data_IF_463635877954
#
_entry.id   IF_463635877954
#
_cell.length_a   1.000
_cell.length_b   1.000
_cell.length_c   1.000
_cell.angle_alpha   90.00
_cell.angle_beta   90.00
_cell.angle_gamma   90.00
#
_symmetry.space_group_name_H-M   'P 1'
#
loop_
_entity.id
_entity.type
_entity.pdbx_description
1 polymer ?
#
# COMPACT_ATOMS: atom_id res chain seq x y z
N UNK A 1 -34.84 -13.16 -47.73
CA UNK A 1 -34.67 -11.92 -46.65
C UNK A 1 -33.14 -13.00 -45.87
N UNK A 2 -32.26 -12.69 -45.90
CA UNK A 2 -31.32 -13.14 -45.10
C UNK A 2 -31.04 -12.41 -44.06
N UNK A 3 -31.06 -12.78 -42.94
CA UNK A 3 -30.83 -12.63 -41.29
C UNK A 3 -28.97 -12.56 -41.13
N UNK A 4 -28.33 -11.40 -41.14
CA UNK A 4 -27.19 -11.57 -41.15
C UNK A 4 -26.99 -11.39 -39.47
N UNK A 5 -26.20 -12.46 -38.78
CA UNK A 5 -26.30 -12.57 -37.67
C UNK A 5 -24.78 -12.13 -37.41
N UNK A 6 -25.25 -11.10 -36.53
CA UNK A 6 -24.03 -10.47 -35.58
C UNK A 6 -23.06 -11.37 -35.07
N UNK A 7 -21.96 -11.59 -35.96
CA UNK A 7 -20.63 -11.87 -35.07
C UNK A 7 -19.57 -11.00 -34.18
N UNK A 8 -20.49 -11.62 -33.18
CA UNK A 8 -19.34 -10.68 -32.07
C UNK A 8 -18.06 -11.20 -31.77
N UNK A 9 -17.31 -10.79 -32.35
CA UNK A 9 -15.72 -11.24 -32.38
C UNK A 9 -15.26 -10.84 -31.22
N UNK A 10 -15.23 -11.86 -30.24
CA UNK A 10 -14.52 -11.59 -28.83
C UNK A 10 -13.28 -12.03 -29.20
N UNK A 11 -12.54 -10.79 -29.24
CA UNK A 11 -11.36 -10.98 -29.32
C UNK A 11 -10.60 -11.70 -27.58
N UNK A 12 -10.28 -12.82 -28.10
CA UNK A 12 -9.56 -13.14 -26.53
C UNK A 12 -8.08 -12.98 -26.48
N UNK A 13 -7.61 -12.70 -25.55
CA UNK A 13 -6.40 -12.37 -25.20
C UNK A 13 -5.63 -13.79 -25.07
N UNK A 14 -4.90 -14.23 -25.92
CA UNK A 14 -4.12 -15.64 -25.53
C UNK A 14 -3.57 -16.14 -25.05
N UNK A 15 -3.90 -16.94 -24.01
CA UNK A 15 -3.41 -18.05 -22.45
C UNK A 15 -4.44 -17.34 -21.83
N UNK A 16 -5.71 -16.79 -21.82
CA UNK A 16 -6.53 -16.62 -20.82
C UNK A 16 -7.27 -17.76 -21.22
N UNK A 17 -8.00 -18.49 -20.10
CA UNK A 17 -9.10 -19.53 -19.98
C UNK A 17 -9.88 -18.35 -19.44
N UNK A 18 -11.25 -18.82 -20.36
CA UNK A 18 -12.67 -18.10 -20.15
C UNK A 18 -13.24 -18.52 -17.98
N UNK A 19 -13.72 -17.77 -18.07
CA UNK A 19 -14.42 -18.05 -16.56
C UNK A 19 -13.31 -18.07 -15.46
N UNK A 20 -11.80 -17.73 -15.89
CA UNK A 20 -11.10 -17.65 -14.40
C UNK A 20 -10.86 -16.17 -14.36
N UNK A 21 -11.55 -16.13 -13.59
CA UNK A 21 -11.14 -14.54 -12.52
C UNK A 21 -9.91 -14.18 -11.85
N UNK A 22 -8.66 -13.86 -12.74
CA UNK A 22 -7.80 -13.55 -12.39
C UNK A 22 -8.31 -12.95 -10.10
N UNK A 23 -7.16 -13.59 -9.75
CA UNK A 23 -7.03 -13.32 -8.11
C UNK A 23 -6.75 -12.06 -7.88
N UNK A 24 -7.04 -10.93 -7.81
CA UNK A 24 -7.16 -9.54 -7.72
C UNK A 24 -6.16 -9.43 -6.43
N UNK A 25 -4.81 -8.84 -7.23
CA UNK A 25 -3.59 -8.40 -6.65
C UNK A 25 -4.00 -7.58 -5.22
N UNK A 26 -3.26 -7.79 -3.98
CA UNK A 26 -3.58 -6.74 -3.18
C UNK A 26 -2.36 -6.45 -2.49
N UNK A 27 -1.81 -5.20 -3.06
CA UNK A 27 -0.74 -4.42 -2.46
C UNK A 27 -0.70 -3.75 -1.11
N UNK A 28 0.22 -4.23 -0.01
CA UNK A 28 0.30 -3.80 1.00
C UNK A 28 1.59 -2.76 0.88
N UNK A 29 1.01 -1.44 1.36
CA UNK A 29 2.27 0.03 1.18
C UNK A 29 2.43 0.10 3.15
N UNK A 30 3.94 -0.75 3.16
CA UNK A 30 4.01 -0.13 4.42
C UNK A 30 5.52 0.91 4.57
N UNK A 31 5.28 1.90 5.70
CA UNK A 31 6.35 2.85 5.66
C UNK A 31 6.66 3.25 6.83
N UNK A 32 7.44 4.21 6.94
CA UNK A 32 7.87 4.96 7.98
C UNK A 32 6.81 6.06 8.63
N UNK A 33 6.69 5.95 9.30
CA UNK A 33 5.61 7.03 10.31
C UNK A 33 6.31 8.38 10.21
N UNK A 34 7.71 8.46 10.46
CA UNK A 34 8.55 9.42 10.48
C UNK A 34 8.74 9.96 9.34
N UNK A 35 8.33 10.92 8.49
CA UNK A 35 8.47 11.59 7.13
C UNK A 35 9.94 12.27 7.14
N UNK A 36 9.83 13.23 8.67
CA UNK A 36 11.23 14.36 8.74
C UNK A 36 12.33 14.16 8.28
N UNK A 37 13.17 14.72 7.78
CA UNK A 37 14.48 14.69 7.23
C UNK A 37 15.24 14.70 8.60
N UNK A 38 16.06 13.78 8.86
CA UNK A 38 17.13 14.10 10.14
C UNK A 38 17.90 15.25 10.12
N UNK A 39 18.59 15.73 9.09
CA UNK A 39 19.53 16.69 8.74
C UNK A 39 19.09 17.74 8.76
N UNK A 40 17.73 18.05 7.76
CA UNK A 40 17.42 19.49 7.01
C UNK A 40 15.95 19.62 8.00
N UNK A 41 15.50 18.56 8.94
CA UNK A 41 14.24 19.18 9.29
C UNK A 41 12.77 19.31 8.70
N UNK A 42 13.03 18.89 7.52
CA UNK A 42 12.17 18.93 6.54
C UNK A 42 11.49 17.89 6.37
N UNK A 43 9.67 17.83 6.28
CA UNK A 43 8.87 17.12 6.30
C UNK A 43 8.49 16.62 4.86
N UNK A 44 9.04 15.59 4.45
CA UNK A 44 8.85 15.17 3.16
C UNK A 44 7.47 14.99 2.42
N UNK A 45 6.86 16.32 1.70
CA UNK A 45 5.28 16.44 1.40
C UNK A 45 5.00 14.99 0.40
N UNK A 46 5.72 14.64 -0.22
CA UNK A 46 5.76 13.37 -1.48
C UNK A 46 5.80 12.78 -1.66
N UNK A 47 5.55 11.34 -1.93
CA UNK A 47 6.09 10.28 -2.05
C UNK A 47 6.88 10.55 -3.55
N UNK A 48 8.48 9.54 -3.01
CA UNK A 48 9.41 10.00 -4.08
C UNK A 48 9.23 9.08 -5.62
N UNK A 49 9.40 9.42 -6.49
CA UNK A 49 9.05 9.12 -7.83
C UNK A 49 8.93 7.64 -8.12
N UNK A 50 10.00 6.73 -7.52
CA UNK A 50 10.09 5.26 -7.77
C UNK A 50 8.88 4.92 -7.06
N UNK A 51 8.31 5.66 -5.72
CA UNK A 51 7.31 4.96 -5.12
C UNK A 51 5.66 5.16 -5.77
N UNK A 52 5.68 6.54 -6.14
CA UNK A 52 4.92 6.67 -7.37
C UNK A 52 4.78 6.06 -8.70
N UNK A 53 5.93 5.25 -8.67
CA UNK A 53 5.84 4.81 -10.47
C UNK A 53 5.07 3.00 -9.89
N UNK A 54 5.62 2.43 -8.61
CA UNK A 54 4.68 1.33 -8.34
C UNK A 54 3.48 1.17 -7.83
N UNK A 55 3.13 2.61 -7.15
CA UNK A 55 1.80 2.67 -7.16
C UNK A 55 0.60 3.21 -8.56
N UNK A 56 1.56 3.90 -9.34
CA UNK A 56 0.65 3.71 -10.56
C UNK A 56 0.36 2.59 -11.45
N UNK A 57 1.98 1.67 -11.19
CA UNK A 57 1.53 0.33 -11.93
C UNK A 57 0.46 -0.61 -11.11
N UNK A 58 0.24 -0.59 -9.59
CA UNK A 58 -0.62 -0.97 -8.78
C UNK A 58 -2.26 -0.41 -9.77
N UNK A 59 -2.37 1.04 -9.66
CA UNK A 59 -3.31 1.46 -10.26
C UNK A 59 -3.87 1.13 -11.64
N UNK A 60 -3.01 0.95 -12.13
CA UNK A 60 -3.62 0.59 -14.08
C UNK A 60 -3.84 -0.60 -13.90
N UNK A 61 -3.58 -1.76 -13.02
CA UNK A 61 -3.38 -3.15 -12.82
C UNK A 61 -4.77 -3.65 -11.50
N UNK A 62 -5.97 -2.15 -11.64
CA UNK A 62 -6.94 -2.26 -10.85
C UNK A 62 -6.86 -3.26 -9.37
N UNK A 63 -5.33 -3.27 -9.19
CA UNK A 63 -5.24 -3.70 -7.56
C UNK A 63 -5.76 -3.22 -6.30
N UNK A 64 -6.14 -4.08 -5.72
CA UNK A 64 -6.64 -3.36 -4.09
C UNK A 64 -5.28 -3.16 -3.73
N UNK A 65 -5.14 -1.60 -3.39
CA UNK A 65 -4.18 -1.11 -2.14
C UNK A 65 -5.16 -0.99 -0.48
N UNK A 66 -3.66 -1.73 -0.05
CA UNK A 66 -4.37 -1.48 1.51
C UNK A 66 -2.84 -0.54 1.92
N UNK A 67 -3.48 0.02 3.15
CA UNK A 67 -2.64 1.04 3.96
C UNK A 67 -2.96 1.55 5.08
N UNK A 68 -1.88 1.87 6.09
CA UNK A 68 -2.20 2.07 7.43
C UNK A 68 -2.89 3.80 7.16
N UNK A 69 -3.11 4.08 8.47
CA UNK A 69 -3.59 5.46 9.25
C UNK A 69 -2.62 6.22 9.94
N UNK A 70 -1.68 5.72 9.82
CA UNK A 70 -0.08 6.16 9.95
C UNK A 70 0.27 7.88 9.92
N UNK A 71 0.56 8.46 10.80
CA UNK A 71 1.04 9.87 10.00
C UNK A 71 2.70 9.12 8.61
N UNK A 72 3.27 10.17 8.02
CA UNK A 72 4.07 9.59 7.49
C UNK A 72 3.70 8.99 6.04
N UNK A 73 4.46 7.92 5.78
CA UNK A 73 4.16 6.95 4.05
C UNK A 73 2.71 6.54 4.10
N UNK A 74 2.42 6.30 5.08
CA UNK A 74 0.91 6.16 5.16
C UNK A 74 -0.32 6.78 4.60
N UNK A 75 -0.26 8.79 5.77
CA UNK A 75 -0.73 9.45 4.98
C UNK A 75 -0.41 9.95 3.17
N UNK A 76 0.88 10.12 3.21
CA UNK A 76 1.35 10.41 1.96
C UNK A 76 0.67 9.44 0.67
N UNK A 77 0.70 8.37 1.05
CA UNK A 77 0.08 7.24 0.17
C UNK A 77 -1.20 7.67 0.29
N UNK A 78 -2.15 7.64 1.02
CA UNK A 78 -2.88 8.08 0.51
C UNK A 78 -3.64 9.04 0.29
N UNK A 79 -3.29 10.65 0.44
CA UNK A 79 -3.25 11.57 -0.59
C UNK A 79 -2.61 11.54 -1.95
N UNK A 80 -1.71 10.72 -2.43
CA UNK A 80 -1.44 10.44 -3.48
C UNK A 80 -2.39 9.42 -4.11
N UNK A 81 -3.40 8.90 -3.87
CA UNK A 81 -4.07 7.65 -4.06
C UNK A 81 -5.43 8.45 -4.36
N UNK A 82 -5.59 9.04 -3.17
CA UNK A 82 -6.87 10.21 -3.56
C UNK A 82 -7.16 10.95 -4.40
N UNK A 83 -5.56 12.32 -4.47
CA UNK A 83 -5.61 12.83 -5.87
C UNK A 83 -5.51 12.12 -7.02
N UNK A 84 -5.51 11.07 -7.66
CA UNK A 84 -5.76 9.86 -8.51
C UNK A 84 -7.01 9.41 -8.62
N UNK A 85 -8.08 9.61 -7.77
CA UNK A 85 -9.22 9.09 -7.22
C UNK A 85 -9.38 7.95 -7.55
N UNK A 86 -8.32 7.20 -7.03
CA UNK A 86 -8.34 5.55 -7.02
C UNK A 86 -9.41 5.03 -5.74
N UNK A 87 -10.11 4.41 -6.48
CA UNK A 87 -11.47 3.85 -5.16
C UNK A 87 -11.29 2.51 -4.27
N UNK A 88 -10.15 1.50 -5.21
CA UNK A 88 -9.64 0.21 -4.84
C UNK A 88 -8.91 0.15 -3.38
N UNK A 89 -9.51 0.83 -2.13
CA UNK A 89 -8.38 1.17 -1.10
C UNK A 89 -8.96 0.36 0.18
N UNK A 90 -8.42 0.24 1.20
CA UNK A 90 -8.90 -0.27 2.18
C UNK A 90 -7.52 0.43 3.55
N UNK A 91 -8.12 1.25 4.17
CA UNK A 91 -7.28 1.68 5.40
C UNK A 91 -7.77 1.04 6.43
N UNK A 92 -6.53 0.44 7.26
CA UNK A 92 -6.04 -0.06 8.58
C UNK A 92 -6.38 0.95 9.31
N UNK A 93 -6.53 0.70 10.48
CA UNK A 93 -6.50 1.28 11.57
C UNK A 93 -5.96 0.54 13.06
N UNK A 94 -5.22 0.77 13.67
CA UNK A 94 -5.62 0.27 15.06
C UNK A 94 -6.48 0.58 16.02
N UNK A 95 -6.79 -0.78 16.94
CA UNK A 95 -8.33 -0.17 17.49
C UNK A 95 -9.65 -0.43 17.22
N UNK A 96 -10.57 0.60 17.79
CA UNK A 96 -12.14 0.51 17.44
C UNK A 96 -12.38 1.23 16.04
N UNK A 97 -11.90 2.52 15.82
CA UNK A 97 -11.69 3.09 14.60
C UNK A 97 -10.87 3.12 14.07
N UNK A 98 -10.84 3.73 12.99
CA UNK A 98 -9.24 4.48 11.64
C UNK A 98 -9.33 5.99 12.28
N UNK A 99 -8.13 5.92 12.31
CA UNK A 99 -7.88 7.62 12.88
C UNK A 99 -7.65 8.07 11.79
N UNK A 100 -7.39 7.84 10.60
CA UNK A 100 -7.13 8.92 9.19
C UNK A 100 -7.72 7.85 7.86
N UNK A 101 -8.64 8.74 7.30
CA UNK A 101 -8.92 8.57 5.55
C UNK A 101 -9.16 9.64 4.77
N UNK A 102 -7.83 9.83 4.07
CA UNK A 102 -8.05 10.66 2.97
C UNK A 102 -9.06 10.79 2.58
N UNK A 103 -9.89 9.73 2.06
CA UNK A 103 -11.28 9.71 1.24
C UNK A 103 -12.55 9.01 1.87
N UNK A 104 -13.30 9.70 2.33
CA UNK A 104 -14.55 9.15 3.05
C UNK A 104 -15.40 7.85 2.28
N UNK A 105 -15.04 7.62 0.54
CA UNK A 105 -15.97 6.57 0.28
C UNK A 105 -14.97 5.89 0.05
N UNK A 106 -13.45 5.24 1.00
CA UNK A 106 -12.84 4.07 1.03
C UNK A 106 -13.05 3.24 2.18
N UNK A 107 -13.23 1.95 1.79
CA UNK A 107 -13.54 0.82 3.12
C UNK A 107 -12.55 1.38 4.13
N UNK A 108 -12.77 1.12 5.40
CA UNK A 108 -12.16 1.24 6.70
C UNK A 108 -12.04 -0.26 7.31
N UNK A 109 -10.79 -0.66 8.17
CA UNK A 109 -11.14 -2.22 8.21
C UNK A 109 -10.56 -1.93 9.96
N UNK A 110 -10.93 -1.33 10.63
CA UNK A 110 -10.10 -1.16 12.40
C UNK A 110 -10.01 -2.74 12.77
N UNK A 111 -8.84 -3.03 13.56
CA UNK A 111 -8.31 -4.00 14.08
C UNK A 111 -8.40 -3.89 15.57
N UNK A 112 -9.38 -4.22 16.41
CA UNK A 112 -9.35 -4.47 17.71
C UNK A 112 -8.43 -5.45 18.15
N UNK A 113 -8.22 -4.64 19.42
CA UNK A 113 -7.08 -6.01 20.13
C UNK A 113 -7.03 -5.47 21.51
N UNK A 114 -7.96 -5.84 22.09
CA UNK A 114 -8.36 -5.22 23.22
C UNK A 114 -7.40 -6.33 24.90
N UNK A 115 -6.46 -7.30 24.09
CA UNK A 115 -6.07 -7.99 25.02
C UNK A 115 -4.67 -6.97 25.53
N UNK A 116 -4.12 -6.24 24.47
CA UNK A 116 -3.22 -4.84 24.45
C UNK A 116 -3.50 -3.91 25.37
N UNK A 117 -2.70 -3.24 25.94
CA UNK A 117 -3.01 -1.91 25.97
C UNK A 117 -2.89 -0.72 25.24
N UNK A 118 -4.14 0.13 24.55
CA UNK A 118 -3.63 0.85 23.49
C UNK A 118 -2.57 1.61 23.48
N UNK A 119 -1.74 1.83 22.25
CA UNK A 119 -0.90 2.73 21.75
C UNK A 119 0.15 1.66 22.42
N UNK A 120 0.15 0.35 23.16
CA UNK A 120 1.48 -0.56 23.11
C UNK A 120 1.66 -1.04 21.41
N UNK A 121 3.30 -1.43 21.73
CA UNK A 121 4.07 -2.09 20.06
C UNK A 121 3.25 -3.24 20.15
N UNK A 122 2.53 -4.04 20.71
CA UNK A 122 1.73 -5.51 20.51
C UNK A 122 0.66 -5.00 19.75
N UNK A 123 -0.23 -4.23 20.30
CA UNK A 123 -1.48 -3.36 20.10
C UNK A 123 -1.35 -2.58 18.74
N UNK A 124 -0.74 -1.84 18.45
CA UNK A 124 0.13 -1.56 16.90
C UNK A 124 0.14 -2.44 16.12
N UNK A 125 1.20 -3.77 16.43
CA UNK A 125 1.47 -4.54 15.70
C UNK A 125 0.74 -5.51 14.78
N UNK A 126 -0.58 -5.71 15.77
CA UNK A 126 -1.95 -6.53 15.73
C UNK A 126 -2.92 -6.07 13.64
N UNK A 127 -2.53 -4.93 13.68
CA UNK A 127 -3.14 -4.21 12.37
C UNK A 127 -2.20 -4.57 11.23
N UNK A 128 -0.97 -4.50 11.91
CA UNK A 128 0.18 -4.96 10.51
C UNK A 128 0.40 -6.24 10.37
N UNK A 129 0.02 -7.20 11.55
CA UNK A 129 -0.25 -8.53 10.63
C UNK A 129 -1.63 -8.38 10.11
N UNK A 130 -2.78 -8.20 10.39
CA UNK A 130 -3.72 -8.39 9.40
C UNK A 130 -3.73 -7.66 7.63
N UNK A 131 -2.78 -6.74 7.49
CA UNK A 131 -2.25 -6.19 6.73
C UNK A 131 -1.38 -7.13 5.62
N UNK A 132 -0.23 -7.66 6.32
CA UNK A 132 0.09 -8.78 5.92
C UNK A 132 -0.03 -10.39 5.31
N UNK A 133 -1.30 -10.64 6.25
CA UNK A 133 -2.00 -11.86 5.91
C UNK A 133 -3.24 -11.80 4.62
N UNK A 134 -3.63 -9.82 4.23
CA UNK A 134 -4.78 -9.82 3.36
C UNK A 134 -3.91 -9.31 2.14
N UNK A 135 -2.75 -9.02 2.20
CA UNK A 135 -1.97 -8.36 1.01
C UNK A 135 -1.52 -9.89 0.35
N UNK A 136 -1.34 -9.89 -0.94
CA UNK A 136 -0.88 -10.94 -1.95
C UNK A 136 0.49 -10.52 -2.17
N UNK A 137 1.13 -9.17 -2.25
CA UNK A 137 2.22 -8.54 -2.25
C UNK A 137 2.48 -7.13 -1.57
N UNK A 138 3.88 -6.67 -1.30
CA UNK A 138 4.28 -5.52 -0.77
C UNK A 138 5.02 -4.56 -1.37
N UNK A 139 4.97 -3.21 -0.87
CA UNK A 139 5.93 -2.47 -1.23
C UNK A 139 6.31 -1.74 0.07
N UNK A 140 7.35 -1.76 0.66
CA UNK A 140 7.77 -1.38 1.92
C UNK A 140 9.04 -0.17 1.57
N UNK A 141 8.77 0.96 1.98
CA UNK A 141 9.75 2.07 2.07
C UNK A 141 10.25 2.40 3.49
N UNK A 142 11.46 2.17 3.19
CA UNK A 142 12.27 2.40 4.75
C UNK A 142 13.13 3.63 4.38
N UNK A 143 12.69 4.78 5.13
CA UNK A 143 13.41 6.13 5.52
C UNK A 143 14.60 6.16 6.10
N UNK A 144 14.60 5.29 7.48
CA UNK A 144 15.75 5.53 7.91
C UNK A 144 16.01 4.12 9.31
N UNK A 145 17.22 3.89 9.62
CA UNK A 145 17.24 2.72 10.51
C UNK A 145 16.06 2.81 11.80
N UNK A 146 15.51 3.64 12.08
CA UNK A 146 14.46 3.28 13.10
C UNK A 146 12.93 2.73 12.56
N UNK A 147 12.95 2.18 11.35
CA UNK A 147 12.03 1.76 10.67
C UNK A 147 11.48 0.57 10.75
N UNK A 148 11.72 0.02 12.28
CA UNK A 148 11.76 -1.44 12.66
C UNK A 148 10.27 -1.47 12.83
N UNK A 149 9.38 -0.80 12.54
CA UNK A 149 7.46 -2.33 12.25
C UNK A 149 7.86 -2.34 10.74
N UNK A 150 8.29 -1.15 10.05
CA UNK A 150 8.08 -1.72 8.75
C UNK A 150 9.61 -2.94 8.10
N UNK A 151 10.46 -3.10 8.66
CA UNK A 151 11.66 -4.33 8.59
C UNK A 151 10.68 -5.50 9.17
N UNK A 152 9.79 -5.35 10.07
CA UNK A 152 8.94 -6.43 10.69
C UNK A 152 7.81 -7.23 9.66
N UNK A 153 7.61 -5.86 9.20
CA UNK A 153 6.14 -6.09 8.05
C UNK A 153 6.72 -6.76 6.76
N UNK A 154 8.17 -5.97 6.52
CA UNK A 154 8.83 -7.27 5.62
C UNK A 154 9.09 -8.64 5.54
N UNK A 155 9.75 -8.77 7.00
CA UNK A 155 9.98 -9.87 7.30
C UNK A 155 8.60 -10.59 7.07
N UNK A 156 7.57 -10.34 7.59
CA UNK A 156 6.34 -11.15 8.09
C UNK A 156 6.02 -11.98 6.32
N UNK A 157 5.86 -10.62 5.41
CA UNK A 157 5.81 -10.85 3.99
C UNK A 157 6.32 -12.02 3.38
N UNK A 158 7.69 -12.18 3.65
CA UNK A 158 8.56 -12.65 2.88
C UNK A 158 8.97 -14.39 3.79
N UNK A 159 8.20 -14.48 5.12
CA UNK A 159 8.33 -15.68 5.90
C UNK A 159 6.82 -16.49 5.35
N UNK A 160 5.67 -15.67 4.70
CA UNK A 160 4.35 -15.46 3.84
C UNK A 160 4.68 -16.35 2.58
N UNK A 161 5.90 -16.03 1.56
CA UNK A 161 5.92 -16.32 0.70
C UNK A 161 5.54 -15.30 -0.65
N UNK A 162 5.34 -14.03 0.14
CA UNK A 162 4.68 -12.85 -1.19
C UNK A 162 6.32 -12.45 -1.23
N UNK A 163 5.56 -11.57 -2.43
CA UNK A 163 6.42 -10.75 -3.16
C UNK A 163 6.90 -9.27 -2.14
N UNK A 164 8.05 -8.88 -1.73
CA UNK A 164 8.13 -7.82 -1.45
C UNK A 164 9.11 -6.46 -2.11
N UNK A 165 8.71 -5.40 -2.78
CA UNK A 165 9.63 -4.52 -3.09
C UNK A 165 9.90 -3.54 -1.98
N UNK A 166 11.59 -3.58 -1.71
CA UNK A 166 11.95 -2.43 -0.40
C UNK A 166 12.63 -1.38 -1.21
N UNK A 167 12.05 -0.07 -0.78
CA UNK A 167 13.25 0.95 -1.09
C UNK A 167 14.00 1.46 0.16
N UNK A 168 14.70 1.46 0.14
CA UNK A 168 15.64 2.08 0.77
C UNK A 168 16.28 3.66 1.43
N UNK A 169 15.72 4.37 1.13
CA UNK A 169 15.97 6.01 0.89
C UNK A 169 16.96 6.10 1.86
N UNK A 170 17.37 6.25 3.23
CA UNK A 170 18.59 6.60 4.01
C UNK A 170 19.51 7.07 3.34
N UNK A 171 19.78 5.77 2.03
CA UNK A 171 21.33 5.00 1.72
C UNK A 171 21.53 6.59 0.42
N UNK A 172 20.09 7.49 0.12
CA UNK A 172 20.15 8.56 -0.69
C UNK A 172 19.87 9.85 -0.50
N UNK A 173 20.28 9.66 0.76
CA UNK A 173 20.56 11.02 1.67
C UNK A 173 21.91 11.89 1.47
N UNK A 174 22.94 11.88 0.18
CA UNK A 174 24.12 12.13 -0.26
C UNK A 174 24.18 12.76 -1.61
N UNK A 175 22.79 12.08 -2.28
CA UNK A 175 22.93 12.23 -4.07
C UNK A 175 21.64 13.45 -3.89
N UNK A 176 22.36 14.75 -4.98
CA UNK A 176 21.44 15.36 -4.87
C UNK A 176 20.24 15.00 -6.04
N UNK A 177 19.49 13.90 -5.67
CA UNK A 177 18.06 13.64 -6.59
C UNK A 177 17.33 14.49 -6.24
N UNK A 178 16.94 15.71 -7.13
CA UNK A 178 16.06 16.40 -7.04
C UNK A 178 14.29 15.49 -6.65
N UNK A 179 13.99 15.80 -6.45
CA UNK A 179 13.09 15.31 -5.70
C UNK A 179 11.95 16.14 -6.14
N UNK A 180 11.51 15.94 -7.19
CA UNK A 180 10.25 16.71 -7.99
C UNK A 180 9.08 16.34 -8.44
#
# INVERSE_FOLDING_TARGET
>A
MRILGDFLMHYGVPGMKWGVRRKTETLFVSGSSKTQDPLSGYYRRKLPRKIRKELKYAIRGGQRIIVGDAPGIDRQTQDYLRKKHYSNVIVYGPGKQVRYSADKKWKTRPIDAPEYKEGSKRWLAKKDIAMTNDATRGLAIVLDEGAKATRHNVSRLQRQHKNVKVYELSKYGKRKDRWW
#
